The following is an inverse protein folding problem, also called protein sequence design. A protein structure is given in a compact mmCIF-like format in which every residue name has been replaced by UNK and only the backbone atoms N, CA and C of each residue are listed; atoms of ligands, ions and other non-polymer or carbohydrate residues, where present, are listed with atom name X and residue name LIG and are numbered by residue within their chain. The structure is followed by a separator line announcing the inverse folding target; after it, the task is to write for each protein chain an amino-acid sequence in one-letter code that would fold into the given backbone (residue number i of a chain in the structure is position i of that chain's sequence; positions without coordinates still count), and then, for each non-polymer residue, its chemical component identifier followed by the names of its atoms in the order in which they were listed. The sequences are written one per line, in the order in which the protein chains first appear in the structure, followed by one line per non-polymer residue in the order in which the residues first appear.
data_IF_665108998237
#
_entry.id   IF_665108998237
#
_cell.length_a   1.000
_cell.length_b   1.000
_cell.length_c   1.000
_cell.angle_alpha   90.00
_cell.angle_beta   90.00
_cell.angle_gamma   90.00
#
_symmetry.space_group_name_H-M   'P 1'
#
loop_
_entity.id
_entity.type
_entity.pdbx_description
1 polymer ?
#
# COMPACT_ATOMS: atom_id res chain seq x y z
N UNK A 1 -3.76 -12.68 -5.63
CA UNK A 1 -3.55 -11.58 -6.12
C UNK A 1 -4.95 -10.95 -6.02
N UNK A 2 -5.97 -11.67 -5.08
CA UNK A 2 -7.20 -10.69 -5.02
C UNK A 2 -7.26 -9.96 -3.92
N UNK A 3 -6.10 -9.57 -2.91
CA UNK A 3 -5.76 -8.59 -1.57
C UNK A 3 -5.63 -7.45 -2.09
N UNK A 4 -4.37 -7.47 -3.00
CA UNK A 4 -3.86 -5.92 -3.74
C UNK A 4 -4.64 -5.35 -4.42
N UNK A 5 -5.63 -6.08 -4.98
CA UNK A 5 -6.99 -5.13 -5.84
C UNK A 5 -7.76 -4.96 -5.16
N UNK A 6 -7.96 -5.47 -3.99
CA UNK A 6 -9.40 -4.85 -3.11
C UNK A 6 -8.67 -4.01 -1.76
N UNK A 7 -7.93 -3.71 -1.62
CA UNK A 7 -7.42 -3.36 -0.17
C UNK A 7 -7.35 -1.78 -0.67
N UNK A 8 -6.46 -1.71 -1.47
CA UNK A 8 -6.23 -0.45 -2.06
C UNK A 8 -7.47 0.94 -2.62
N UNK A 9 -8.39 0.18 -3.65
CA UNK A 9 -9.73 0.90 -3.87
C UNK A 9 -10.41 1.28 -2.71
N UNK A 10 -10.29 0.17 -1.65
CA UNK A 10 -11.15 -0.04 -0.26
C UNK A 10 -10.49 1.23 0.68
N UNK A 11 -9.31 1.01 1.19
CA UNK A 11 -8.64 2.07 1.37
C UNK A 11 -8.81 3.32 1.44
N UNK A 12 -8.77 3.51 0.42
CA UNK A 12 -8.94 5.39 -0.56
C UNK A 12 -10.07 5.10 -0.17
N UNK A 13 -11.44 4.80 -0.49
CA UNK A 13 -12.59 4.99 -0.40
C UNK A 13 -12.84 5.32 1.04
N UNK A 14 -12.95 4.64 2.03
CA UNK A 14 -12.64 4.75 3.49
C UNK A 14 -12.02 6.25 3.73
N UNK A 15 -10.56 6.13 3.16
CA UNK A 15 -10.17 7.36 3.68
C UNK A 15 -10.74 8.63 3.26
N UNK A 16 -11.26 8.52 1.84
CA UNK A 16 -11.95 9.93 1.17
C UNK A 16 -12.98 9.93 2.46
N UNK A 17 -14.31 8.99 2.81
CA UNK A 17 -15.38 9.26 3.27
C UNK A 17 -14.82 9.77 4.94
N UNK A 18 -13.54 9.50 5.32
CA UNK A 18 -13.17 9.71 6.10
C UNK A 18 -12.80 11.08 6.42
N UNK A 19 -12.28 11.79 5.38
CA UNK A 19 -11.73 13.15 5.16
C UNK A 19 -12.78 14.16 4.72
N UNK A 20 -14.12 13.40 4.16
CA UNK A 20 -15.31 14.68 4.02
C UNK A 20 -16.26 14.73 4.82
N UNK A 21 -16.16 13.79 5.86
CA UNK A 21 -16.83 13.25 7.22
C UNK A 21 -16.58 14.49 8.59
N UNK A 22 -17.95 14.28 9.72
CA UNK A 22 -17.08 15.27 10.50
C UNK A 22 -15.95 14.56 11.56
N UNK A 23 -14.80 15.01 12.02
CA UNK A 23 -13.56 14.63 12.99
C UNK A 23 -14.77 13.02 13.68
N UNK A 24 -13.96 11.84 13.92
CA UNK A 24 -14.64 11.41 14.86
C UNK A 24 -13.33 9.99 14.95
N UNK A 25 -13.50 8.97 15.78
CA UNK A 25 -12.38 7.69 15.55
C UNK A 25 -13.31 6.73 14.87
N UNK A 26 -12.27 6.72 13.36
CA UNK A 26 -12.41 5.71 12.26
C UNK A 26 -11.18 4.45 12.35
N UNK A 27 -11.94 3.51 13.09
CA UNK A 27 -11.17 1.95 13.49
C UNK A 27 -11.11 1.45 12.03
N UNK A 28 -12.07 1.12 11.58
CA UNK A 28 -12.41 0.51 10.20
C UNK A 28 -10.97 1.18 9.42
N UNK A 29 -11.38 2.23 8.69
CA UNK A 29 -10.47 2.96 8.40
C UNK A 29 -9.07 2.69 8.61
N UNK A 30 -9.09 2.60 9.97
CA UNK A 30 -7.81 2.09 10.47
C UNK A 30 -6.87 1.00 9.95
N UNK A 31 -7.64 0.02 10.34
CA UNK A 31 -7.71 -1.24 10.21
C UNK A 31 -7.34 -1.43 8.29
N UNK A 32 -8.43 -1.00 7.67
CA UNK A 32 -8.18 -0.85 6.12
C UNK A 32 -6.79 -0.45 5.70
N UNK A 33 -6.29 0.70 6.34
CA UNK A 33 -4.90 1.33 6.33
C UNK A 33 -3.93 0.29 6.48
N UNK A 34 -3.89 -0.16 7.69
CA UNK A 34 -2.60 -0.86 8.18
C UNK A 34 -2.76 -2.23 7.41
N UNK A 35 -3.83 -3.02 6.86
CA UNK A 35 -3.70 -4.35 5.95
C UNK A 35 -2.90 -3.52 4.50
N UNK A 36 -3.85 -2.41 4.12
CA UNK A 36 -3.03 -1.70 2.87
C UNK A 36 -1.33 -1.35 3.23
N UNK A 37 -1.15 -1.35 4.97
CA UNK A 37 0.48 -0.98 4.53
C UNK A 37 0.88 -2.65 4.43
N UNK A 38 0.85 -3.37 4.87
CA UNK A 38 1.55 -4.71 5.15
C UNK A 38 1.21 -5.35 4.08
N UNK A 39 0.61 -5.16 3.43
CA UNK A 39 0.25 -5.50 1.88
C UNK A 39 1.32 -5.04 0.79
N UNK A 40 1.66 -3.95 0.83
CA UNK A 40 2.50 -3.09 0.31
C UNK A 40 4.05 -3.85 0.86
N UNK A 41 4.99 -4.08 1.78
CA UNK A 41 5.75 -4.45 2.24
C UNK A 41 5.81 -5.85 2.08
N UNK A 42 4.84 -6.65 2.21
CA UNK A 42 4.52 -8.25 1.89
C UNK A 42 5.06 -7.97 -0.12
N UNK A 43 4.32 -7.14 -0.40
CA UNK A 43 4.53 -7.17 -2.37
C UNK A 43 5.58 -6.53 -2.47
N UNK A 44 6.31 -6.20 -2.07
CA UNK A 44 8.30 -5.95 -2.21
C UNK A 44 8.71 -7.02 -2.46
N UNK A 45 8.25 -8.16 -1.01
CA UNK A 45 8.66 -9.22 -0.95
C UNK A 45 8.78 -10.31 -2.53
N UNK A 46 7.31 -10.37 -2.97
CA UNK A 46 6.44 -10.74 -4.06
C UNK A 46 7.38 -10.46 -5.37
N UNK A 47 7.39 -9.46 -5.55
CA UNK A 47 8.21 -9.00 -6.75
C UNK A 47 9.60 -9.18 -6.77
N UNK A 48 10.31 -8.52 -5.62
CA UNK A 48 11.32 -9.17 -5.62
C UNK A 48 11.98 -10.81 -5.65
N UNK A 49 11.33 -11.61 -5.22
CA UNK A 49 11.08 -13.11 -5.82
C UNK A 49 11.28 -13.29 -6.96
N UNK A 50 9.66 -12.16 -7.50
CA UNK A 50 9.96 -12.59 -8.96
C UNK A 50 11.11 -12.07 -9.97
N UNK A 51 11.32 -10.96 -10.18
CA UNK A 51 12.78 -10.48 -10.43
C UNK A 51 13.81 -11.67 -10.30
N UNK A 52 14.25 -11.98 -9.65
CA UNK A 52 14.71 -13.51 -9.06
C UNK A 52 14.59 -14.54 -10.02
N UNK A 53 13.47 -14.51 -10.44
CA UNK A 53 13.03 -15.97 -11.18
C UNK A 53 13.08 -15.68 -12.53
N UNK A 54 13.46 -14.37 -13.13
CA UNK A 54 13.18 -13.88 -14.33
C UNK A 54 14.70 -14.34 -15.06
N UNK A 55 14.76 -14.33 -16.17
CA UNK A 55 15.91 -14.68 -16.96
C UNK A 55 17.26 -14.09 -16.23
N UNK A 56 18.23 -14.46 -15.97
CA UNK A 56 19.20 -14.10 -15.32
C UNK A 56 19.23 -13.50 -13.81
N UNK A 57 18.18 -13.49 -13.69
CA UNK A 57 17.52 -12.93 -12.32
C UNK A 57 18.04 -11.48 -11.51
N UNK A 58 18.38 -11.44 -10.29
CA UNK A 58 19.51 -10.55 -10.26
C UNK A 58 20.55 -9.86 -10.60
N UNK A 59 20.99 -10.80 -11.62
CA UNK A 59 22.47 -10.84 -12.10
C UNK A 59 22.03 -9.86 -13.33
N UNK A 60 21.13 -9.72 -13.70
CA UNK A 60 20.48 -9.02 -15.09
C UNK A 60 19.53 -7.94 -14.79
N UNK A 61 19.57 -7.48 -13.30
CA UNK A 61 18.87 -6.47 -12.76
C UNK A 61 18.52 -5.12 -13.43
N UNK A 62 19.33 -5.05 -14.37
CA UNK A 62 19.03 -3.52 -15.39
C UNK A 62 17.84 -3.61 -16.05
N UNK A 63 17.85 -4.86 -16.56
CA UNK A 63 16.56 -5.33 -17.92
C UNK A 63 15.48 -5.94 -16.46
N UNK A 64 15.57 -6.97 -15.53
CA UNK A 64 14.44 -7.02 -15.17
C UNK A 64 13.77 -6.05 -14.06
N UNK A 65 14.47 -5.34 -13.51
CA UNK A 65 13.67 -4.20 -12.62
C UNK A 65 12.67 -3.56 -13.51
N UNK A 66 12.94 -3.15 -15.15
CA UNK A 66 12.04 -2.52 -15.90
C UNK A 66 10.72 -3.68 -16.31
N UNK A 67 11.14 -4.53 -17.20
CA UNK A 67 10.33 -6.06 -17.70
C UNK A 67 9.93 -6.90 -16.65
N UNK A 68 10.50 -7.12 -15.38
CA UNK A 68 10.06 -7.83 -14.87
C UNK A 68 8.84 -6.80 -13.82
N UNK A 69 8.36 -7.78 -12.49
CA UNK A 69 7.21 -7.36 -11.75
C UNK A 69 7.94 -5.98 -11.31
N UNK A 70 6.86 -4.99 -11.23
CA UNK A 70 7.15 -3.58 -10.83
C UNK A 70 7.62 -3.24 -9.61
N UNK A 71 9.23 -3.43 -9.35
CA UNK A 71 9.53 -3.49 -7.71
C UNK A 71 8.88 -2.27 -7.12
N UNK A 72 8.72 -0.97 -7.33
CA UNK A 72 8.28 0.19 -7.49
C UNK A 72 6.84 0.19 -6.91
N UNK A 73 6.12 -0.62 -7.56
CA UNK A 73 4.80 -0.59 -7.69
C UNK A 73 3.90 -0.92 -5.88
N UNK A 74 4.52 -1.73 -5.17
CA UNK A 74 4.09 -1.95 -3.70
C UNK A 74 4.48 -1.22 -2.47
N UNK A 75 5.63 -0.86 -2.37
CA UNK A 75 5.64 0.44 -1.63
C UNK A 75 4.85 1.92 -1.59
N UNK A 76 4.04 2.01 -2.97
CA UNK A 76 3.00 3.22 -2.94
C UNK A 76 1.86 2.60 -1.95
N UNK A 77 1.69 1.66 -2.14
CA UNK A 77 0.21 1.46 -1.30
C UNK A 77 0.78 1.46 0.27
N UNK A 78 2.07 0.85 0.76
CA UNK A 78 2.62 1.39 1.92
C UNK A 78 3.00 3.26 2.40
N UNK A 79 3.22 3.57 1.46
CA UNK A 79 3.30 5.12 1.62
C UNK A 79 2.50 5.66 1.66
N UNK A 80 0.78 5.39 0.95
CA UNK A 80 -0.40 6.06 0.94
C UNK A 80 -1.09 5.81 2.47
N UNK A 81 -1.06 4.41 2.77
CA UNK A 81 -1.98 3.80 3.87
C UNK A 81 -1.09 5.16 5.27
N UNK A 82 0.14 4.59 5.42
CA UNK A 82 0.75 4.95 6.50
C UNK A 82 0.41 6.85 6.26
N UNK A 83 0.97 7.73 5.52
CA UNK A 83 -0.18 8.99 4.96
C UNK A 83 -1.07 8.75 6.00
N UNK A 84 -2.27 7.70 5.22
CA UNK A 84 -3.68 7.93 5.45
C UNK A 84 -3.76 7.85 7.45
N UNK A 85 -3.14 6.93 7.70
CA UNK A 85 -3.20 6.79 9.23
C UNK A 85 -2.17 8.06 9.97
N UNK A 86 -1.51 8.69 9.74
CA UNK A 86 -1.16 9.94 10.16
C UNK A 86 -1.99 11.10 10.24
N UNK A 87 -2.44 11.24 8.73
CA UNK A 87 -3.81 12.14 8.66
C UNK A 87 -4.85 11.46 10.06
N UNK A 88 -5.46 10.50 9.61
CA UNK A 88 -6.39 10.28 10.60
C UNK A 88 -5.77 10.47 12.47
N UNK A 89 -4.32 10.48 12.35
CA UNK A 89 -4.27 10.59 13.86
C UNK A 89 -4.39 11.99 14.35
N UNK A 90 -4.17 13.09 13.31
CA UNK A 90 -4.05 14.54 13.24
C UNK A 90 -5.75 15.25 12.89
N UNK A 91 -6.64 14.67 12.55
CA UNK A 91 -8.34 14.89 12.30
C UNK A 91 -8.86 14.25 14.01
N UNK A 92 -8.19 12.95 14.62
CA UNK A 92 -8.69 13.28 15.97
C UNK A 92 -8.39 14.21 16.81
N UNK A 93 -7.50 15.43 16.45
CA UNK A 93 -7.55 16.24 17.44
C UNK A 93 -8.66 17.63 16.95
N UNK A 94 -9.02 17.61 15.80
CA UNK A 94 -10.14 18.58 14.97
C UNK A 94 -11.38 18.22 16.33
N UNK A 95 -11.69 19.21 17.30
CA UNK A 95 -12.72 19.37 17.74
C UNK A 95 -13.80 19.70 17.08
#
# INVERSE_FOLDING_TARGET
MYAPVTAGPLACALLTHAALAAPRERSITRIALRITAALGFIGVGFHARGVARNQGGWRNWSQNILNGPPLPAPPGFSALALAGLAALRLRETEK
#
